data_IF_045177398383
#
_entry.id   IF_045177398383
#
_cell.length_a   1.000
_cell.length_b   1.000
_cell.length_c   1.000
_cell.angle_alpha   90.00
_cell.angle_beta   90.00
_cell.angle_gamma   90.00
#
_symmetry.space_group_name_H-M   'P 1'
#
loop_
_entity.id
_entity.type
_entity.pdbx_description
1 polymer ?
#
# COMPACT_ATOMS: atom_id res chain seq x y z
N UNK A 1 12.91 46.47 42.74
CA UNK A 1 12.15 46.94 41.32
C UNK A 1 13.10 46.54 40.05
N UNK A 2 12.94 45.25 39.89
CA UNK A 2 13.93 44.58 38.55
C UNK A 2 12.90 44.90 37.29
N UNK A 3 13.53 45.67 36.33
CA UNK A 3 12.98 45.72 35.24
C UNK A 3 13.25 44.42 34.18
N UNK A 4 12.76 44.12 33.84
CA UNK A 4 12.90 42.75 32.97
C UNK A 4 12.63 43.23 31.44
N UNK A 5 13.90 43.82 31.05
CA UNK A 5 14.43 43.50 29.46
C UNK A 5 13.71 42.72 28.44
N UNK A 6 12.43 43.21 27.71
CA UNK A 6 12.00 42.29 26.55
C UNK A 6 13.21 43.02 25.51
N UNK A 7 13.99 42.28 24.91
CA UNK A 7 14.67 42.49 23.77
C UNK A 7 14.14 42.36 22.91
N UNK A 8 13.49 43.33 22.27
CA UNK A 8 13.07 43.51 20.48
C UNK A 8 14.11 42.19 19.53
N UNK A 9 14.08 41.68 19.29
CA UNK A 9 14.45 40.67 17.85
C UNK A 9 14.44 41.57 16.90
N UNK A 10 16.03 42.19 16.60
CA UNK A 10 16.33 43.23 15.49
C UNK A 10 16.05 42.26 13.95
N UNK A 11 15.59 42.98 12.94
CA UNK A 11 15.52 42.64 11.86
C UNK A 11 16.87 41.48 11.10
N UNK A 12 17.81 42.18 11.28
CA UNK A 12 19.09 41.71 11.18
C UNK A 12 19.27 40.35 11.54
N UNK A 13 18.47 40.40 12.95
CA UNK A 13 18.63 38.84 13.93
C UNK A 13 17.78 37.80 13.17
N UNK A 14 16.66 38.61 12.88
CA UNK A 14 15.94 37.57 12.26
C UNK A 14 16.40 36.33 11.06
N UNK A 15 16.66 37.49 10.31
CA UNK A 15 17.35 37.13 8.85
C UNK A 15 18.43 36.22 9.20
N UNK A 16 19.32 36.25 9.92
CA UNK A 16 20.45 35.26 10.11
C UNK A 16 19.90 34.03 11.07
N UNK A 17 19.00 34.08 12.20
CA UNK A 17 18.48 33.11 12.78
C UNK A 17 17.38 32.39 11.55
N UNK A 18 16.82 32.90 10.93
CA UNK A 18 16.48 31.92 9.78
C UNK A 18 17.41 31.42 8.49
N UNK A 19 18.54 32.31 7.87
CA UNK A 19 19.23 31.61 7.00
C UNK A 19 20.44 30.40 7.58
N UNK A 20 20.87 30.95 8.69
CA UNK A 20 20.84 29.98 9.57
C UNK A 20 20.30 28.53 10.07
N UNK A 21 18.99 28.37 9.90
CA UNK A 21 18.31 27.60 10.08
C UNK A 21 17.74 26.97 8.79
N UNK A 22 17.55 27.78 7.89
CA UNK A 22 17.76 27.34 6.15
C UNK A 22 19.00 26.50 6.23
N UNK A 23 20.10 27.06 5.77
CA UNK A 23 21.31 26.32 5.93
C UNK A 23 21.71 25.10 6.47
N UNK A 24 21.03 24.75 7.78
CA UNK A 24 21.22 23.54 8.92
C UNK A 24 20.24 22.92 7.94
N UNK A 25 19.09 22.90 7.87
CA UNK A 25 18.32 21.89 7.01
C UNK A 25 18.71 21.62 5.54
N UNK A 26 19.36 22.30 4.37
CA UNK A 26 19.82 22.01 3.60
C UNK A 26 20.75 21.43 3.64
N UNK A 27 22.23 22.06 4.47
CA UNK A 27 23.41 20.69 5.10
C UNK A 27 22.78 19.21 5.35
N UNK A 28 21.53 19.68 6.21
CA UNK A 28 21.44 18.20 6.68
C UNK A 28 21.24 17.19 5.51
N UNK A 29 20.05 17.62 5.00
CA UNK A 29 19.42 17.13 4.04
C UNK A 29 20.50 16.58 2.51
N UNK A 30 21.34 17.41 2.67
CA UNK A 30 22.69 17.14 1.90
C UNK A 30 23.55 16.21 2.25
N UNK A 31 23.64 16.37 3.36
CA UNK A 31 24.12 15.09 3.94
C UNK A 31 23.41 13.30 4.31
N UNK A 32 22.53 13.64 4.47
CA UNK A 32 21.78 12.30 4.14
C UNK A 32 21.27 12.05 2.67
N UNK A 33 21.60 12.61 1.61
CA UNK A 33 21.91 12.27 0.62
C UNK A 33 23.30 11.70 0.02
N UNK A 34 23.87 12.20 0.45
CA UNK A 34 25.33 11.22 0.14
C UNK A 34 25.64 10.14 -0.30
N UNK A 35 24.59 9.05 -0.16
CA UNK A 35 25.22 7.66 -0.46
C UNK A 35 23.52 6.30 -0.67
N UNK A 36 22.33 7.25 -0.46
CA UNK A 36 21.02 6.46 -0.68
C UNK A 36 20.23 7.06 -1.31
N UNK A 37 19.86 6.75 -2.83
CA UNK A 37 18.72 7.13 -3.90
C UNK A 37 17.92 5.87 -3.59
N UNK A 38 16.95 6.24 -3.40
CA UNK A 38 15.77 5.43 -3.11
C UNK A 38 15.26 4.88 -4.99
N UNK A 39 14.67 3.72 -5.51
CA UNK A 39 14.32 2.98 -6.13
C UNK A 39 12.55 3.31 -6.14
N UNK A 40 12.02 3.87 -6.47
CA UNK A 40 10.85 4.00 -6.84
C UNK A 40 9.98 3.27 -7.33
N UNK A 41 9.10 1.94 -6.89
CA UNK A 41 8.35 1.50 -7.94
C UNK A 41 7.06 1.60 -7.33
N UNK A 42 6.01 1.73 -8.41
CA UNK A 42 4.56 1.94 -8.30
C UNK A 42 4.15 0.58 -8.53
N UNK A 43 3.52 -0.18 -7.78
CA UNK A 43 2.86 -1.36 -8.67
C UNK A 43 0.94 -1.62 -8.44
N UNK A 44 0.28 -1.85 -9.63
CA UNK A 44 -1.03 -1.57 -9.38
C UNK A 44 -1.38 -3.29 -8.65
N UNK A 45 -2.19 -3.21 -7.25
CA UNK A 45 -2.58 -4.63 -6.46
C UNK A 45 -3.72 -4.66 -7.09
N UNK A 46 -4.05 -5.83 -8.11
CA UNK A 46 -4.92 -5.92 -8.67
C UNK A 46 -5.48 -6.95 -7.62
N UNK A 47 -6.96 -7.58 -7.84
CA UNK A 47 -7.60 -8.04 -6.60
C UNK A 47 -6.77 -9.28 -6.41
N UNK A 48 -6.68 -9.95 -5.47
CA UNK A 48 -6.29 -11.07 -5.09
C UNK A 48 -6.71 -11.13 -3.87
N UNK A 49 -6.61 -12.44 -3.19
CA UNK A 49 -6.54 -13.37 -1.59
C UNK A 49 -5.22 -13.58 -0.86
N UNK A 50 -5.74 -13.43 0.32
CA UNK A 50 -4.84 -13.75 1.33
C UNK A 50 -6.12 -15.09 1.91
N UNK A 51 -4.95 -16.18 2.12
CA UNK A 51 -5.76 -17.40 2.56
C UNK A 51 -5.16 -18.13 3.60
N UNK A 52 -5.74 -19.02 4.58
CA UNK A 52 -5.20 -20.36 6.12
C UNK A 52 -4.57 -21.31 4.85
N UNK A 53 -3.85 -22.10 5.55
CA UNK A 53 -3.84 -23.16 5.29
C UNK A 53 -5.10 -24.57 5.51
N UNK A 54 -6.03 -24.10 6.51
CA UNK A 54 -7.21 -24.58 6.56
C UNK A 54 -7.90 -24.07 5.11
N UNK A 55 -8.00 -23.41 4.64
CA UNK A 55 -9.02 -22.37 3.32
C UNK A 55 -8.61 -23.52 2.61
N UNK A 56 -6.78 -23.29 1.84
CA UNK A 56 -6.61 -23.67 0.94
C UNK A 56 -6.63 -25.34 1.21
N UNK A 57 -6.60 -26.40 1.97
CA UNK A 57 -6.97 -27.77 2.12
C UNK A 57 -8.41 -28.07 1.31
N UNK A 58 -9.51 -26.90 1.94
CA UNK A 58 -10.82 -27.43 1.50
C UNK A 58 -11.45 -26.63 0.34
N UNK A 59 -10.25 -25.60 -0.64
CA UNK A 59 -10.16 -25.20 -1.63
C UNK A 59 -9.75 -26.44 -2.73
N UNK A 60 -8.51 -26.98 -2.77
CA UNK A 60 -7.73 -27.80 -3.35
C UNK A 60 -7.20 -29.05 -3.28
N UNK A 61 -7.86 -29.08 -1.79
CA UNK A 61 -7.79 -30.69 -1.20
C UNK A 61 -7.01 -30.80 0.03
N UNK A 62 -6.83 -31.77 1.04
CA UNK A 62 -6.28 -31.98 1.98
C UNK A 62 -4.80 -31.86 1.68
N UNK A 63 -3.77 -31.24 2.66
CA UNK A 63 -2.48 -31.07 2.01
C UNK A 63 -2.19 -30.24 1.35
N UNK A 64 -2.45 -29.77 0.02
CA UNK A 64 -2.27 -28.79 -1.10
C UNK A 64 -1.57 -27.87 -0.53
N UNK A 65 -0.51 -27.70 -1.06
CA UNK A 65 0.49 -26.77 -1.56
C UNK A 65 0.37 -25.45 -1.82
N UNK A 66 0.50 -24.17 -1.73
CA UNK A 66 0.25 -23.06 -2.89
C UNK A 66 1.97 -23.47 -3.44
N UNK A 67 1.58 -23.37 -4.83
CA UNK A 67 2.85 -23.43 -5.82
C UNK A 67 2.74 -21.70 -6.37
N UNK A 68 4.59 -21.29 -5.92
CA UNK A 68 4.98 -20.37 -6.60
C UNK A 68 4.40 -19.76 -8.09
N UNK A 69 3.85 -19.23 -8.89
CA UNK A 69 4.44 -18.67 -10.06
C UNK A 69 4.89 -17.86 -10.07
N UNK A 70 4.91 -16.59 -9.31
CA UNK A 70 5.90 -15.44 -10.08
C UNK A 70 6.38 -14.80 -8.38
N UNK A 71 7.98 -14.51 -8.06
CA UNK A 71 7.98 -13.42 -7.15
C UNK A 71 7.67 -12.36 -7.06
N UNK A 72 7.32 -11.55 -5.93
CA UNK A 72 6.13 -10.13 -5.89
C UNK A 72 7.81 -9.63 -5.42
N UNK A 73 7.73 -8.09 -5.76
CA UNK A 73 8.86 -7.13 -5.41
C UNK A 73 9.38 -7.30 -4.45
N UNK A 74 8.06 -7.44 -3.23
CA UNK A 74 8.64 -7.76 -1.75
C UNK A 74 9.11 -9.27 -1.63
N UNK A 75 10.35 -9.63 -1.14
CA UNK A 75 11.06 -10.87 -1.06
C UNK A 75 10.61 -12.04 -0.16
N UNK A 76 9.28 -11.47 0.34
CA UNK A 76 8.77 -12.26 1.60
C UNK A 76 7.15 -12.97 0.71
N UNK A 77 6.86 -12.53 -0.40
CA UNK A 77 5.64 -12.90 -0.87
C UNK A 77 6.07 -13.65 -2.48
N UNK A 78 4.44 -14.41 -2.57
CA UNK A 78 4.40 -15.05 -3.98
C UNK A 78 3.46 -14.93 -4.85
N UNK A 79 3.04 -14.43 -5.56
CA UNK A 79 1.52 -14.75 -6.45
C UNK A 79 1.64 -16.44 -6.70
N UNK A 80 0.79 -16.93 -6.27
CA UNK A 80 0.58 -18.63 -6.45
C UNK A 80 0.12 -18.66 -8.52
N UNK A 81 0.28 -19.66 -8.42
CA UNK A 81 -0.77 -20.62 -9.99
C UNK A 81 -1.88 -20.52 -9.28
N UNK A 82 -2.91 -20.46 -7.99
CA UNK A 82 -4.09 -21.20 -7.56
C UNK A 82 -4.71 -19.66 -7.88
N UNK A 83 -5.65 -19.69 -8.28
CA UNK A 83 -7.02 -18.68 -8.77
C UNK A 83 -7.93 -19.77 -7.57
N UNK A 84 -8.98 -18.51 -7.49
CA UNK A 84 -10.59 -19.03 -7.03
C UNK A 84 -11.31 -17.79 -7.94
N UNK A 85 -12.57 -18.31 -7.56
CA UNK A 85 -13.92 -17.85 -8.06
C UNK A 85 -14.45 -17.18 -6.58
N UNK A 86 -14.86 -15.65 -6.70
CA UNK A 86 -15.49 -14.98 -5.92
C UNK A 86 -17.30 -15.07 -6.46
N UNK A 87 -17.92 -15.27 -5.34
CA UNK A 87 -19.41 -14.57 -5.36
C UNK A 87 -19.58 -13.79 -4.49
N UNK A 88 -20.24 -12.96 -4.37
CA UNK A 88 -21.25 -11.78 -3.81
C UNK A 88 -22.31 -12.22 -3.64
N UNK A 89 -23.22 -10.81 -3.27
CA UNK A 89 -24.78 -10.85 -2.62
C UNK A 89 -25.50 -10.79 -3.42
N UNK A 90 -24.78 -10.51 -5.30
CA UNK A 90 -25.33 -9.69 -6.40
C UNK A 90 -25.50 -11.13 -7.11
N UNK A 91 -25.35 -12.28 -6.50
CA UNK A 91 -24.39 -13.65 -7.49
C UNK A 91 -23.85 -13.39 -8.54
N UNK A 92 -23.34 -12.48 -8.71
CA UNK A 92 -22.40 -12.77 -9.89
C UNK A 92 -20.96 -13.28 -9.31
N UNK A 93 -20.34 -13.64 -10.67
CA UNK A 93 -18.95 -14.62 -9.85
C UNK A 93 -17.91 -13.51 -10.94
N UNK A 94 -17.07 -13.50 -9.70
CA UNK A 94 -15.61 -13.14 -10.25
C UNK A 94 -14.71 -13.95 -9.93
N UNK A 95 -13.97 -14.25 -11.64
CA UNK A 95 -13.18 -15.43 -11.86
C UNK A 95 -11.67 -15.06 -11.59
N UNK A 96 -10.87 -16.25 -11.78
CA UNK A 96 -9.67 -16.11 -11.31
C UNK A 96 -8.99 -15.24 -10.47
N UNK A 97 -9.64 -14.66 -9.22
CA UNK A 97 -8.64 -14.14 -8.23
C UNK A 97 -7.52 -14.93 -7.58
N UNK A 98 -6.71 -14.28 -7.70
CA UNK A 98 -5.10 -14.79 -7.45
C UNK A 98 -5.16 -14.65 -6.01
N UNK A 99 -4.03 -16.53 -5.38
CA UNK A 99 -4.14 -16.39 -4.04
C UNK A 99 -2.27 -15.75 -4.03
N UNK A 100 -2.34 -15.09 -3.54
CA UNK A 100 -1.11 -14.42 -2.98
C UNK A 100 -0.18 -15.67 -1.75
N UNK A 101 0.68 -15.99 -1.63
CA UNK A 101 1.64 -16.89 -0.49
C UNK A 101 2.59 -16.04 0.15
N UNK A 102 3.05 -16.14 0.90
CA UNK A 102 2.44 -17.83 1.88
C UNK A 102 1.49 -17.67 2.94
N UNK A 103 1.03 -18.72 3.06
CA UNK A 103 -0.74 -18.73 3.41
C UNK A 103 -0.18 -18.10 4.98
N UNK A 104 -1.22 -17.24 4.98
CA UNK A 104 -0.94 -16.63 6.78
C UNK A 104 -2.11 -16.90 7.43
N UNK A 105 -2.70 -16.53 8.66
CA UNK A 105 -3.32 -16.78 10.00
C UNK A 105 -5.19 -15.92 9.66
N UNK A 106 -4.86 -15.25 8.74
CA UNK A 106 -6.50 -14.78 7.84
C UNK A 106 -6.90 -15.20 6.38
N UNK A 107 -8.16 -14.83 5.98
CA UNK A 107 -8.30 -15.62 4.66
C UNK A 107 -8.88 -13.47 4.56
N UNK A 108 -8.64 -12.82 3.77
CA UNK A 108 -8.88 -11.84 3.22
C UNK A 108 -9.03 -11.74 1.97
N UNK A 109 -9.40 -10.70 1.20
CA UNK A 109 -9.60 -10.82 -0.14
C UNK A 109 -9.80 -9.02 -0.19
N UNK A 110 -8.66 -8.65 -1.56
CA UNK A 110 -8.76 -7.19 -1.10
C UNK A 110 -9.10 -6.71 -2.81
N UNK A 111 -10.46 -6.15 -3.13
CA UNK A 111 -10.46 -5.57 -4.37
C UNK A 111 -11.00 -4.07 -4.61
N UNK A 112 -10.71 -3.76 -6.19
CA UNK A 112 -10.55 -2.96 -6.50
C UNK A 112 -12.62 -2.14 -6.61
N UNK A 113 -12.76 -0.97 -5.89
CA UNK A 113 -14.10 -0.33 -5.58
C UNK A 113 -14.83 -1.22 -7.08
N UNK A 114 -14.79 -1.10 -8.18
CA UNK A 114 -15.20 -1.77 -9.63
C UNK A 114 -15.71 -3.07 -9.36
N UNK A 115 -14.79 -3.74 -8.61
CA UNK A 115 -14.89 -5.17 -8.53
C UNK A 115 -15.90 -5.36 -7.30
N UNK A 116 -16.06 -5.23 -6.05
CA UNK A 116 -17.02 -4.84 -5.09
C UNK A 116 -18.44 -4.55 -5.54
N UNK A 117 -18.17 -3.41 -5.95
CA UNK A 117 -19.90 -2.50 -6.68
C UNK A 117 -20.29 -3.57 -7.41
N UNK A 118 -19.51 -5.05 -8.44
CA UNK A 118 -19.77 -5.72 -9.28
C UNK A 118 -19.87 -6.70 -8.64
N UNK A 119 -19.78 -7.42 -7.68
CA UNK A 119 -20.24 -8.32 -6.76
C UNK A 119 -21.48 -7.87 -5.56
N UNK A 120 -21.77 -6.37 -5.33
CA UNK A 120 -22.80 -5.93 -4.44
C UNK A 120 -22.39 -6.04 -3.09
N UNK A 121 -20.81 -5.64 -3.05
CA UNK A 121 -20.20 -5.80 -1.76
C UNK A 121 -19.47 -4.39 -1.64
N UNK A 122 -20.05 -3.80 -0.18
CA UNK A 122 -19.58 -2.78 0.60
C UNK A 122 -18.46 -2.85 1.21
N UNK A 123 -17.41 -2.98 0.21
CA UNK A 123 -16.25 -3.28 0.71
C UNK A 123 -15.49 -1.73 1.00
N UNK A 124 -15.11 -1.90 3.01
CA UNK A 124 -14.41 -0.60 3.27
C UNK A 124 -12.71 -0.55 3.03
N UNK A 125 -12.33 0.51 3.00
CA UNK A 125 -11.42 1.15 2.91
C UNK A 125 -10.33 0.71 4.33
N UNK A 126 -9.27 -0.37 3.98
CA UNK A 126 -8.69 -0.52 5.50
C UNK A 126 -7.34 -1.11 5.03
N UNK A 127 -6.48 -0.50 6.08
CA UNK A 127 -5.02 -1.45 5.95
C UNK A 127 -5.33 -3.17 6.34
N UNK A 128 -4.29 -3.96 5.31
CA UNK A 128 -4.48 -4.82 5.16
C UNK A 128 -4.20 -5.66 6.09
N UNK A 129 -5.31 -6.88 6.68
CA UNK A 129 -5.19 -7.86 7.96
C UNK A 129 -5.60 -6.88 9.24
N UNK A 130 -6.40 -5.73 8.50
CA UNK A 130 -7.44 -4.96 9.73
C UNK A 130 -9.02 -5.21 9.05
N UNK A 131 -9.13 -6.64 9.30
CA UNK A 131 -10.22 -7.40 8.58
C UNK A 131 -11.80 -7.31 9.20
N UNK A 132 -11.56 -7.01 10.68
CA UNK A 132 -12.69 -7.21 11.89
C UNK A 132 -14.07 -6.43 10.97
N UNK A 133 -15.03 -6.85 11.00
CA UNK A 133 -16.25 -6.47 10.76
C UNK A 133 -16.47 -6.02 9.58
N UNK A 134 -15.36 -6.59 8.70
CA UNK A 134 -15.92 -5.90 7.06
C UNK A 134 -17.00 -6.97 6.38
N UNK A 135 -17.33 -6.78 5.43
CA UNK A 135 -18.22 -7.85 4.60
C UNK A 135 -17.23 -9.42 4.21
N UNK A 136 -18.63 -10.29 4.59
CA UNK A 136 -17.77 -11.66 3.54
C UNK A 136 -18.23 -11.66 1.94
N UNK A 137 -17.88 -13.41 1.70
CA UNK A 137 -18.26 -13.54 0.26
C UNK A 137 -18.02 -14.69 0.30
N UNK A 138 -18.74 -15.46 -0.93
CA UNK A 138 -18.52 -17.11 -0.90
C UNK A 138 -17.00 -17.16 -2.07
N UNK A 139 -16.45 -18.10 -1.36
CA UNK A 139 -14.69 -18.53 -2.32
C UNK A 139 -14.83 -19.65 -2.50
N UNK A 140 -14.61 -19.96 -4.13
CA UNK A 140 -14.90 -21.23 -4.58
C UNK A 140 -13.62 -21.59 -4.96
N UNK A 141 -13.05 -22.56 -5.13
CA UNK A 141 -11.82 -23.63 -5.58
C UNK A 141 -12.19 -25.02 -6.63
N UNK A 142 -10.90 -25.40 -7.09
CA UNK A 142 -11.86 -26.88 -8.02
C UNK A 142 -11.96 -27.78 -6.83
N UNK A 143 -12.24 -28.06 -5.52
CA UNK A 143 -12.57 -29.27 -4.72
C UNK A 143 -13.64 -28.72 -3.37
N UNK A 144 -13.59 -27.96 -3.25
CA UNK A 144 -14.74 -27.08 -2.31
C UNK A 144 -14.72 -25.64 -2.38
N UNK A 145 -15.58 -25.17 -1.71
CA UNK A 145 -15.94 -23.97 -1.35
C UNK A 145 -15.90 -23.33 -0.13
N UNK A 146 -15.71 -22.23 1.05
CA UNK A 146 -15.76 -21.72 1.71
C UNK A 146 -16.68 -20.39 2.43
N UNK A 147 -17.29 -20.27 2.82
CA UNK A 147 -18.15 -19.00 3.80
C UNK A 147 -17.23 -17.86 3.95
N UNK A 148 -16.61 -16.53 3.71
CA UNK A 148 -16.27 -16.00 4.55
C UNK A 148 -17.03 -15.10 5.22
N UNK A 149 -17.13 -15.07 6.66
CA UNK A 149 -18.27 -14.00 7.16
C UNK A 149 -17.61 -12.67 7.41
N UNK A 150 -16.39 -12.58 7.21
CA UNK A 150 -15.32 -10.83 6.91
C UNK A 150 -14.44 -11.71 5.88
N UNK A 151 -13.80 -10.74 5.87
CA UNK A 151 -12.18 -10.91 5.44
C UNK A 151 -12.37 -9.29 3.58
N UNK A 152 -13.68 -9.07 3.32
CA UNK A 152 -13.60 -8.42 1.76
C UNK A 152 -12.85 -6.67 2.04
N UNK A 153 -11.94 -6.35 1.41
CA UNK A 153 -11.29 -4.92 1.82
C UNK A 153 -11.31 -4.56 0.67
N UNK A 154 -11.08 -3.05 0.21
CA UNK A 154 -10.31 -2.34 -0.53
C UNK A 154 -9.22 -1.95 -0.07
N UNK A 155 -8.22 -2.68 -0.38
CA UNK A 155 -6.69 -2.31 0.50
C UNK A 155 -6.30 -0.61 0.79
N UNK A 156 -5.97 -0.04 1.39
CA UNK A 156 -5.55 1.35 2.02
C UNK A 156 -4.29 1.57 0.69
N UNK A 157 -4.74 2.66 -0.29
CA UNK A 157 -3.03 2.94 -0.66
C UNK A 157 -1.77 3.06 0.11
N UNK A 158 -1.06 2.74 0.15
CA UNK A 158 0.06 2.88 0.72
C UNK A 158 1.67 2.24 0.02
N UNK A 159 2.61 2.99 0.80
CA UNK A 159 4.23 2.77 0.07
C UNK A 159 4.71 2.12 1.44
N UNK A 160 5.08 1.17 1.16
CA UNK A 160 6.34 0.09 1.77
C UNK A 160 8.18 0.73 1.82
N UNK A 161 8.28 1.30 2.60
CA UNK A 161 9.85 1.66 2.80
C UNK A 161 11.18 0.89 3.81
N UNK A 162 12.24 0.90 3.43
CA UNK A 162 13.09 0.85 4.32
C UNK A 162 13.01 1.86 5.25
N UNK A 163 14.27 1.58 6.58
CA UNK A 163 14.14 2.79 7.63
C UNK A 163 15.14 4.08 6.92
N UNK A 164 15.77 3.33 5.63
CA UNK A 164 16.98 4.60 4.70
C UNK A 164 16.19 5.61 3.53
N UNK A 165 15.31 4.87 3.44
CA UNK A 165 13.96 5.72 2.34
C UNK A 165 12.98 6.46 2.98
N UNK A 166 12.51 6.36 4.41
CA UNK A 166 12.16 6.40 5.36
C UNK A 166 12.85 8.02 5.71
N UNK A 167 14.12 7.63 6.42
CA UNK A 167 15.17 8.91 6.33
C UNK A 167 15.39 9.85 5.37
N UNK A 168 15.35 9.46 4.07
CA UNK A 168 15.74 10.46 2.79
C UNK A 168 14.00 10.90 2.24
N UNK A 169 13.01 10.93 2.64
CA UNK A 169 12.04 11.20 2.55
C UNK A 169 11.34 12.27 4.04
N UNK A 170 12.55 11.84 4.95
CA UNK A 170 12.01 12.64 6.11
C UNK A 170 10.58 12.33 6.36
N UNK A 171 10.15 11.31 6.77
CA UNK A 171 9.11 10.70 7.41
C UNK A 171 8.99 9.15 7.91
N UNK A 172 8.41 9.06 8.79
CA UNK A 172 8.00 7.64 9.25
C UNK A 172 6.79 6.69 9.19
N UNK A 173 7.16 5.52 10.33
CA UNK A 173 5.84 4.69 10.26
C UNK A 173 4.45 5.30 10.56
N UNK A 174 3.17 5.16 9.82
CA UNK A 174 2.07 5.99 9.98
C UNK A 174 1.40 7.24 9.29
N UNK A 175 3.18 8.12 8.87
CA UNK A 175 2.67 9.17 8.07
C UNK A 175 2.00 9.05 6.69
N UNK A 176 2.01 10.12 6.44
CA UNK A 176 1.45 10.09 4.82
C UNK A 176 1.94 10.64 3.91
N UNK A 177 1.93 10.11 2.71
CA UNK A 177 2.35 10.47 1.70
C UNK A 177 1.76 11.27 0.58
N UNK A 178 1.54 11.73 -0.44
CA UNK A 178 1.10 11.87 -1.74
C UNK A 178 2.20 11.00 -3.26
N UNK A 179 1.14 10.10 -3.74
CA UNK A 179 1.69 9.90 -5.22
C UNK A 179 1.24 11.02 -6.51
N UNK A 180 2.15 11.55 -7.21
CA UNK A 180 1.76 12.12 -8.05
C UNK A 180 2.20 11.34 -9.04
N UNK A 181 1.53 11.58 -10.54
CA UNK A 181 1.69 10.24 -11.43
C UNK A 181 1.62 11.72 -12.93
N UNK A 182 2.84 11.35 -13.66
CA UNK A 182 2.76 12.31 -14.50
C UNK A 182 1.95 11.10 -16.24
N UNK A 183 1.34 11.28 -16.63
CA UNK A 183 1.04 10.65 -17.39
C UNK A 183 -0.06 11.30 -18.29
N UNK A 184 -1.00 10.82 -19.49
CA UNK A 184 -2.10 11.43 -20.43
C UNK A 184 -3.83 11.86 -19.52
N UNK A 185 -3.14 10.80 -18.75
CA UNK A 185 -4.12 11.33 -17.26
C UNK A 185 -3.79 12.00 -16.05
N UNK A 186 -2.82 13.04 -16.09
CA UNK A 186 -2.16 13.39 -14.91
C UNK A 186 -2.71 13.65 -13.45
N UNK A 187 -2.43 12.78 -12.47
CA UNK A 187 -3.03 12.54 -11.64
C UNK A 187 -2.13 12.76 -10.20
N UNK A 188 -2.84 13.47 -8.68
CA UNK A 188 -1.83 13.00 -7.58
C UNK A 188 -3.02 12.43 -6.81
N UNK A 189 -2.50 11.26 -6.15
CA UNK A 189 -3.10 10.18 -5.23
C UNK A 189 -2.85 10.95 -4.19
N UNK A 190 -3.70 10.89 -3.01
CA UNK A 190 -3.17 11.53 -1.79
C UNK A 190 -3.12 10.63 -0.59
N UNK A 191 -2.40 10.95 0.58
CA UNK A 191 -2.78 10.50 1.47
C UNK A 191 -2.22 8.92 1.87
N UNK A 192 -1.35 8.36 1.07
CA UNK A 192 -0.52 6.83 0.57
C UNK A 192 -0.07 7.16 2.22
N UNK A 193 -0.55 5.90 3.19
CA UNK A 193 0.10 5.25 4.32
C UNK A 193 1.45 4.88 4.60
N UNK A 194 2.43 5.38 5.32
CA UNK A 194 3.88 4.77 4.92
C UNK A 194 4.11 3.69 5.84
N UNK A 195 4.62 2.69 5.56
CA UNK A 195 4.71 1.75 6.19
C UNK A 195 6.33 1.43 5.90
N UNK A 196 6.92 1.28 7.31
CA UNK A 196 8.13 0.99 7.58
C UNK A 196 9.14 -0.40 7.82
N UNK A 197 9.46 -1.08 7.37
CA UNK A 197 10.25 -2.17 7.54
C UNK A 197 11.49 -2.25 6.92
N UNK A 198 12.90 -2.38 8.08
CA UNK A 198 14.27 -3.11 7.48
C UNK A 198 14.00 -3.63 6.50
N UNK A 199 13.67 -4.79 5.85
CA UNK A 199 13.73 -5.74 4.89
C UNK A 199 13.09 -5.14 4.15
N UNK A 200 11.77 -4.15 3.68
CA UNK A 200 11.45 -3.61 2.54
C UNK A 200 11.78 -2.72 1.53
N UNK A 201 11.43 -3.14 0.00
CA UNK A 201 12.46 -2.14 -0.79
C UNK A 201 10.91 -1.15 -1.10
N UNK A 202 11.66 0.14 -1.70
CA UNK A 202 10.65 1.09 -1.45
C UNK A 202 9.58 0.40 -3.02
N UNK A 203 8.06 0.73 -2.29
CA UNK A 203 7.67 0.47 -3.28
C UNK A 203 5.59 0.36 -2.90
N UNK A 204 5.31 1.48 -3.69
CA UNK A 204 3.63 1.99 -3.84
C UNK A 204 2.49 0.66 -4.55
N UNK A 205 1.64 0.77 -3.42
CA UNK A 205 0.93 -0.11 -3.95
C UNK A 205 -0.70 0.69 -3.68
N UNK A 206 -0.92 0.56 -5.13
CA UNK A 206 -2.20 1.46 -5.37
C UNK A 206 -3.41 0.45 -5.81
N UNK A 207 -4.82 0.40 -6.38
CA UNK A 207 -5.27 -0.53 -6.69
C UNK A 207 -5.43 -0.53 -8.31
N UNK A 208 -6.29 -1.11 -9.23
CA UNK A 208 -6.69 -0.97 -10.20
C UNK A 208 -7.38 -0.05 -10.93
N UNK A 209 -8.37 1.05 -10.13
CA UNK A 209 -9.16 1.71 -10.20
C UNK A 209 -8.37 2.65 -10.59
N UNK A 210 -7.35 3.09 -8.98
CA UNK A 210 -6.70 4.17 -9.42
C UNK A 210 -5.25 4.19 -10.54
N UNK A 211 -4.74 2.68 -10.73
CA UNK A 211 -3.75 2.58 -11.56
C UNK A 211 -4.39 3.54 -12.96
N UNK A 212 -5.67 2.85 -13.12
CA UNK A 212 -6.29 2.87 -14.80
C UNK A 212 -6.52 4.36 -14.93
N UNK A 213 -7.19 4.99 -13.55
CA UNK A 213 -7.66 6.21 -13.82
C UNK A 213 -6.47 6.92 -13.32
N UNK A 214 -5.33 6.96 -13.18
CA UNK A 214 -3.81 7.72 -13.86
C UNK A 214 -3.46 7.00 -14.81
N UNK A 215 -3.94 6.25 -15.49
CA UNK A 215 -3.13 5.76 -16.98
C UNK A 215 -1.63 5.44 -16.68
N UNK A 216 -1.34 4.72 -15.27
CA UNK A 216 -0.25 4.21 -14.74
C UNK A 216 0.97 3.63 -16.25
N UNK A 217 0.17 2.85 -16.62
CA UNK A 217 1.45 1.80 -17.35
C UNK A 217 1.77 2.97 -18.31
N UNK A 218 1.46 3.86 -18.96
CA UNK A 218 1.91 4.58 -19.47
C UNK A 218 2.14 6.50 -18.90
N UNK A 219 2.72 6.36 -17.72
CA UNK A 219 3.43 7.22 -17.23
C UNK A 219 4.61 8.06 -17.53
N UNK A 220 4.94 8.60 -17.54
CA UNK A 220 6.50 9.10 -18.13
C UNK A 220 6.92 9.41 -16.68
N UNK A 221 6.77 9.65 -15.31
CA UNK A 221 7.06 10.11 -14.06
C UNK A 221 6.08 9.47 -13.23
N UNK A 222 6.69 9.10 -12.04
CA UNK A 222 6.21 8.87 -10.41
C UNK A 222 7.05 9.73 -9.60
N UNK A 223 6.29 10.15 -8.73
CA UNK A 223 6.83 11.23 -7.52
C UNK A 223 6.25 10.60 -6.20
N UNK A 224 7.00 10.47 -5.20
CA UNK A 224 6.40 10.89 -3.92
C UNK A 224 6.70 12.02 -3.60
N UNK A 225 5.88 12.75 -2.89
CA UNK A 225 5.91 13.84 -2.63
C UNK A 225 5.05 13.74 -0.76
N UNK A 226 5.69 14.42 0.11
CA UNK A 226 5.79 14.64 1.49
C UNK A 226 4.79 16.01 1.45
N UNK A 227 3.33 15.70 2.20
CA UNK A 227 2.72 17.02 2.02
C UNK A 227 2.77 18.07 3.15
#
# INVERSE_FOLDING_TARGET
MSSSGTGTLTRDAVERIVRDSLARRFSQQANADAGHRPNLVVNISARHCHVTQEAVDILFGPGYQLSPMKKLYQDTDFAANETVSIVGPRHRLLPSVRILGPCRNFNQLELAFTDAISLGIDAPVRMSGKIAGTPGCLMIGPKGSIELKEGVIRAERHVHMSDKDGAYYGVKEGDRMNLRIESDCPTTLEGLLVRINPSWKLEVHIDTDEGNAANLSNARKVTLIKP
#
